data_IF_790696186368
#
_entry.id   IF_790696186368
#
_cell.length_a   1.000
_cell.length_b   1.000
_cell.length_c   1.000
_cell.angle_alpha   90.00
_cell.angle_beta   90.00
_cell.angle_gamma   90.00
#
_symmetry.space_group_name_H-M   'P 1'
#
loop_
_entity.id
_entity.type
_entity.pdbx_description
1 polymer ?
#
# COMPACT_ATOMS: atom_id res chain seq x y z
N UNK A 1 -16.15 -20.20 19.52
CA UNK A 1 -17.17 -18.28 20.14
C UNK A 1 -16.48 -17.65 18.85
N UNK A 2 -17.12 -17.83 17.76
CA UNK A 2 -16.55 -17.09 16.46
C UNK A 2 -17.89 -15.75 16.56
N UNK A 3 -17.26 -14.82 17.64
CA UNK A 3 -17.67 -13.32 17.69
C UNK A 3 -19.28 -12.67 16.94
N UNK A 4 -19.73 -12.00 17.42
CA UNK A 4 -20.94 -11.31 17.05
C UNK A 4 -20.64 -10.50 16.00
N UNK A 5 -19.08 -9.56 15.61
CA UNK A 5 -19.20 -8.87 14.73
C UNK A 5 -19.03 -9.25 13.51
N UNK A 6 -19.33 -10.31 13.04
CA UNK A 6 -19.91 -10.78 11.70
C UNK A 6 -21.10 -10.68 11.42
N UNK A 7 -21.96 -10.94 12.44
CA UNK A 7 -23.40 -10.58 12.62
C UNK A 7 -23.64 -9.80 12.76
N UNK A 8 -22.93 -8.57 13.08
CA UNK A 8 -23.44 -7.18 12.80
C UNK A 8 -22.97 -6.62 11.68
N UNK A 9 -21.45 -6.93 10.90
CA UNK A 9 -20.97 -6.57 9.74
C UNK A 9 -22.44 -7.05 8.80
N UNK A 10 -22.68 -8.44 8.68
CA UNK A 10 -23.73 -8.84 8.01
C UNK A 10 -25.11 -7.69 7.91
N UNK A 11 -25.36 -7.78 9.28
CA UNK A 11 -27.10 -6.69 9.62
C UNK A 11 -26.66 -5.71 8.87
N UNK A 12 -25.49 -4.70 8.99
CA UNK A 12 -25.09 -3.32 8.47
C UNK A 12 -24.98 -3.61 7.09
N UNK A 13 -24.70 -4.67 6.22
CA UNK A 13 -24.02 -4.69 5.05
C UNK A 13 -25.96 -4.76 4.23
N UNK A 14 -26.42 -5.76 5.10
CA UNK A 14 -28.11 -5.55 4.44
C UNK A 14 -28.50 -4.57 4.86
N UNK A 15 -28.41 -3.90 5.99
CA UNK A 15 -29.16 -2.46 6.05
C UNK A 15 -28.86 -1.68 5.11
N UNK A 16 -27.20 -1.53 4.40
CA UNK A 16 -27.11 -0.40 3.78
C UNK A 16 -27.48 -0.98 2.16
N UNK A 17 -27.82 -2.60 1.96
CA UNK A 17 -28.28 -2.52 0.44
C UNK A 17 -30.20 -2.57 0.72
N UNK A 18 -30.47 -2.48 2.40
CA UNK A 18 -32.00 -1.99 2.05
C UNK A 18 -32.49 -0.84 1.94
N UNK A 19 -31.21 0.35 2.09
CA UNK A 19 -31.62 1.54 2.17
C UNK A 19 -31.49 2.09 0.31
N UNK A 20 -30.08 1.14 -0.24
CA UNK A 20 -30.19 1.20 -1.72
C UNK A 20 -31.89 0.69 -2.66
N UNK A 21 -31.77 -0.48 -2.23
CA UNK A 21 -33.04 -0.87 -2.86
C UNK A 21 -34.38 -0.08 -2.34
N UNK A 22 -34.94 1.17 -2.18
CA UNK A 22 -35.66 2.04 -1.55
C UNK A 22 -37.00 1.11 -1.86
N UNK A 23 -37.91 1.08 -0.93
CA UNK A 23 -39.49 0.49 -1.04
C UNK A 23 -39.79 0.69 -2.73
N UNK A 24 -40.16 -0.15 -3.35
CA UNK A 24 -40.88 0.21 -4.76
C UNK A 24 -42.20 0.76 -4.39
N UNK A 25 -41.91 1.98 -4.42
CA UNK A 25 -43.29 2.76 -4.50
C UNK A 25 -44.00 3.12 -6.14
N UNK A 26 -45.02 2.24 -6.74
CA UNK A 26 -45.66 1.78 -7.51
C UNK A 26 -45.61 3.37 -8.31
N UNK A 27 -45.08 4.57 -8.08
CA UNK A 27 -45.97 5.75 -8.56
C UNK A 27 -44.69 7.00 -8.40
N UNK A 28 -43.91 5.83 -8.65
CA UNK A 28 -42.19 7.48 -9.72
C UNK A 28 -42.11 7.61 -11.16
N UNK A 29 -42.84 8.76 -11.61
CA UNK A 29 -42.48 9.12 -13.11
C UNK A 29 -41.04 8.62 -13.53
N UNK A 30 -41.23 7.60 -15.02
CA UNK A 30 -40.22 6.84 -15.71
C UNK A 30 -38.96 8.19 -16.02
N UNK A 31 -39.13 9.27 -15.69
CA UNK A 31 -37.85 10.59 -15.64
C UNK A 31 -37.18 10.07 -14.72
N UNK A 32 -37.41 9.85 -13.31
CA UNK A 32 -36.46 9.80 -12.28
C UNK A 32 -35.91 8.62 -12.37
N UNK A 33 -36.24 7.38 -12.89
CA UNK A 33 -35.94 6.37 -12.67
C UNK A 33 -34.50 6.71 -14.07
N UNK A 34 -34.82 7.26 -14.87
CA UNK A 34 -33.74 7.67 -15.89
C UNK A 34 -32.27 8.82 -14.88
N UNK A 35 -32.75 9.35 -14.47
CA UNK A 35 -31.78 10.28 -14.24
C UNK A 35 -31.24 9.23 -12.74
N UNK A 36 -31.84 8.50 -12.19
CA UNK A 36 -30.97 7.36 -10.86
C UNK A 36 -30.21 6.07 -12.10
N UNK A 37 -30.05 6.14 -13.35
CA UNK A 37 -29.67 5.22 -13.79
C UNK A 37 -28.29 6.19 -14.64
N UNK A 38 -28.57 7.20 -15.02
CA UNK A 38 -27.67 8.65 -14.98
C UNK A 38 -26.80 8.90 -14.42
N UNK A 39 -26.90 9.09 -12.85
CA UNK A 39 -26.08 9.23 -12.14
C UNK A 39 -25.12 7.70 -11.63
N UNK A 40 -25.54 6.97 -12.01
CA UNK A 40 -25.09 5.44 -11.64
C UNK A 40 -24.27 5.66 -12.77
N UNK A 41 -24.33 5.99 -13.92
CA UNK A 41 -22.72 6.18 -15.11
C UNK A 41 -22.37 7.17 -15.10
N UNK A 42 -22.49 7.77 -14.75
CA UNK A 42 -21.45 8.78 -14.14
C UNK A 42 -20.98 9.13 -12.91
N UNK A 43 -21.04 7.63 -11.97
CA UNK A 43 -20.56 7.57 -10.51
C UNK A 43 -19.75 6.72 -11.31
N UNK A 44 -19.81 5.63 -12.25
CA UNK A 44 -19.07 4.49 -12.57
C UNK A 44 -17.63 5.27 -13.79
N UNK A 45 -18.17 6.15 -14.38
CA UNK A 45 -17.24 6.82 -15.46
C UNK A 45 -16.35 7.50 -14.47
N UNK A 46 -16.50 8.08 -13.09
CA UNK A 46 -15.75 9.04 -12.13
C UNK A 46 -14.77 7.79 -11.66
N UNK A 47 -15.34 6.70 -11.04
CA UNK A 47 -14.59 5.41 -10.49
C UNK A 47 -14.01 5.40 -11.38
N UNK A 48 -13.50 4.83 -12.89
CA UNK A 48 -12.76 4.36 -13.77
C UNK A 48 -11.67 5.50 -14.14
N UNK A 49 -12.21 6.70 -13.72
CA UNK A 49 -11.02 7.52 -14.12
C UNK A 49 -10.09 7.68 -13.19
N UNK A 50 -10.60 7.42 -11.38
CA UNK A 50 -9.89 7.24 -10.42
C UNK A 50 -8.95 6.12 -10.28
N UNK A 51 -9.12 4.65 -10.65
CA UNK A 51 -8.63 3.26 -10.42
C UNK A 51 -7.77 3.55 -12.16
N UNK A 52 -7.81 4.15 -12.47
CA UNK A 52 -6.67 4.22 -13.70
C UNK A 52 -5.48 5.01 -13.23
N UNK A 53 -6.37 6.18 -12.71
CA UNK A 53 -5.02 7.11 -12.19
C UNK A 53 -4.30 6.40 -11.03
N UNK A 54 -4.90 5.66 -10.45
CA UNK A 54 -3.72 4.96 -9.17
C UNK A 54 -2.96 3.71 -9.73
N UNK A 55 -3.72 3.19 -10.95
CA UNK A 55 -2.74 2.03 -11.69
C UNK A 55 -1.62 3.07 -12.54
N UNK A 56 -2.03 3.75 -12.64
CA UNK A 56 -1.16 4.89 -13.62
C UNK A 56 0.24 5.04 -12.37
N UNK A 57 -0.47 5.58 -11.44
CA UNK A 57 0.46 6.08 -10.13
C UNK A 57 1.74 4.78 -9.47
N UNK A 58 1.05 3.47 -9.47
CA UNK A 58 1.37 2.53 -8.46
C UNK A 58 2.52 2.09 -9.57
N UNK A 59 2.17 1.88 -11.34
CA UNK A 59 3.09 1.54 -12.21
C UNK A 59 4.12 2.74 -12.26
N UNK A 60 3.85 3.66 -12.22
CA UNK A 60 5.01 4.91 -12.33
C UNK A 60 6.18 4.56 -10.94
N UNK A 61 5.20 4.77 -9.81
CA UNK A 61 6.28 4.40 -8.21
C UNK A 61 7.23 3.20 -8.92
N UNK A 62 6.40 2.07 -9.11
CA UNK A 62 7.23 0.93 -8.83
C UNK A 62 8.67 1.04 -10.09
N UNK A 63 8.16 1.39 -10.62
CA UNK A 63 9.46 1.73 -12.06
C UNK A 63 10.60 2.73 -11.76
N UNK A 64 10.03 3.88 -10.69
CA UNK A 64 10.87 4.87 -10.13
C UNK A 64 11.66 3.70 -9.08
N UNK A 65 11.11 3.45 -8.17
CA UNK A 65 11.60 2.14 -7.44
C UNK A 65 12.69 1.10 -7.90
N UNK A 66 12.25 0.58 -8.85
CA UNK A 66 13.22 -0.20 -9.38
C UNK A 66 14.68 0.56 -10.31
N UNK A 67 14.44 1.62 -10.54
CA UNK A 67 15.58 2.55 -10.86
C UNK A 67 16.10 3.15 -9.62
N UNK A 68 15.69 3.12 -8.78
CA UNK A 68 16.10 4.14 -7.33
C UNK A 68 16.89 2.78 -6.76
N UNK A 69 16.60 1.63 -6.85
CA UNK A 69 17.35 0.12 -6.34
C UNK A 69 18.39 0.03 -7.44
N UNK A 70 18.68 0.01 -8.52
CA UNK A 70 19.57 -0.10 -9.19
C UNK A 70 20.68 0.80 -9.12
N UNK A 71 20.36 1.98 -8.95
CA UNK A 71 21.03 2.95 -8.63
C UNK A 71 21.75 3.00 -7.05
N UNK A 72 21.40 2.53 -6.08
CA UNK A 72 21.50 1.56 -4.84
C UNK A 72 23.00 0.74 -4.77
N UNK A 73 22.34 -0.24 -5.51
CA UNK A 73 23.04 -2.06 -5.94
C UNK A 73 24.29 -1.29 -7.10
N UNK A 74 24.67 0.28 -7.41
CA UNK A 74 25.69 0.39 -8.51
C UNK A 74 26.86 -0.28 -7.42
N UNK A 75 27.66 -0.83 -8.43
CA UNK A 75 29.37 -1.03 -7.62
C UNK A 75 29.92 -0.16 -6.94
N UNK A 76 29.99 1.56 -7.47
CA UNK A 76 30.16 2.71 -6.88
C UNK A 76 29.53 2.82 -5.09
N UNK A 77 28.78 2.31 -4.78
CA UNK A 77 27.94 2.74 -3.62
C UNK A 77 28.88 1.01 -2.56
N UNK A 78 29.28 0.13 -3.30
CA UNK A 78 29.37 -1.29 -2.97
C UNK A 78 30.37 -0.99 -1.47
N UNK A 79 31.41 -0.21 -1.81
CA UNK A 79 32.71 -0.20 -0.69
C UNK A 79 31.64 0.74 0.39
N UNK A 80 30.89 1.50 0.38
CA UNK A 80 29.96 2.37 1.16
C UNK A 80 29.00 1.06 2.18
N UNK A 81 28.51 0.52 1.54
CA UNK A 81 27.52 -0.73 2.14
C UNK A 81 28.27 -1.52 2.84
N UNK A 82 29.39 -2.25 2.52
CA UNK A 82 30.42 -3.36 2.90
C UNK A 82 31.06 -2.58 4.06
N UNK A 83 31.19 -1.18 4.42
CA UNK A 83 31.99 -0.38 5.48
C UNK A 83 30.66 -0.32 6.42
N UNK A 84 29.74 -0.37 6.45
CA UNK A 84 28.11 -0.43 7.67
C UNK A 84 28.98 -1.74 8.73
N UNK A 85 29.75 -1.31 9.60
CA UNK A 85 29.63 -2.06 11.01
C UNK A 85 31.40 -2.29 11.45
N UNK A 86 31.94 -2.25 9.99
CA UNK A 86 33.26 -2.11 10.60
C UNK A 86 34.40 -1.29 10.63
N UNK A 87 34.97 -0.86 11.37
CA UNK A 87 35.80 0.44 12.23
C UNK A 87 37.29 0.18 11.27
N UNK A 88 37.41 1.34 10.24
CA UNK A 88 38.33 1.10 8.95
C UNK A 88 39.70 1.23 10.31
N UNK A 89 40.08 1.30 11.63
CA UNK A 89 41.14 0.94 12.42
C UNK A 89 40.22 0.24 13.56
N UNK A 90 40.44 -0.92 13.50
CA UNK A 90 40.37 -1.54 14.83
C UNK A 90 41.58 -1.38 15.93
N UNK A 91 40.98 -0.48 16.97
CA UNK A 91 42.01 0.09 18.01
C UNK A 91 42.18 -0.74 19.27
N UNK A 92 41.06 -1.76 19.14
CA UNK A 92 41.02 -2.46 20.10
C UNK A 92 41.55 -3.85 20.49
N UNK A 93 42.47 -3.91 19.15
CA UNK A 93 42.97 -5.27 18.71
C UNK A 93 44.82 -4.85 18.82
N UNK A 94 44.91 -3.67 19.34
CA UNK A 94 46.68 -3.14 19.34
C UNK A 94 46.87 -3.82 20.99
N UNK A 95 46.18 -4.65 22.07
CA UNK A 95 46.22 -4.68 23.25
C UNK A 95 46.02 -6.30 23.43
N UNK A 96 46.35 -7.16 22.73
CA UNK A 96 46.90 -8.67 23.18
C UNK A 96 48.01 -9.04 22.30
N UNK A 97 48.94 -8.47 22.22
CA UNK A 97 50.46 -8.37 22.14
C UNK A 97 51.26 -8.26 22.94
N UNK A 98 51.10 -7.78 24.81
CA UNK A 98 51.73 -7.99 25.78
C UNK A 98 51.78 -9.40 26.61
N UNK A 99 51.76 -10.29 26.04
CA UNK A 99 52.46 -11.93 26.66
C UNK A 99 54.03 -11.66 25.85
N UNK A 100 54.67 -10.96 27.53
CA UNK A 100 56.36 -10.86 27.56
C UNK A 100 56.03 -12.08 28.35
N UNK A 101 56.69 -12.71 28.25
CA UNK A 101 57.46 -14.04 28.94
C UNK A 101 58.67 -13.46 28.83
N UNK A 102 59.62 -13.18 29.73
CA UNK A 102 60.56 -13.53 29.72
C UNK A 102 61.59 -13.81 31.41
N UNK A 103 62.01 -15.03 31.62
CA UNK A 103 62.72 -15.05 32.46
C UNK A 103 62.72 -15.18 33.91
#
# INVERSE_FOLDING_TARGET
MTRPFTFLLGVLLLLIGYISAGPESELQPRAVRSSACQDHSILHDRLDVVEKRVEDTVQKLESELAVLMDAIEAPQWSPLLDGVGKPVVDILDSQSLGERRDS
#
